data_IF_541887535998
#
_entry.id   IF_541887535998
#
_cell.length_a   1.000
_cell.length_b   1.000
_cell.length_c   1.000
_cell.angle_alpha   90.00
_cell.angle_beta   90.00
_cell.angle_gamma   90.00
#
_symmetry.space_group_name_H-M   'P 1'
#
loop_
_entity.id
_entity.type
_entity.pdbx_description
1 polymer ?
#
# COMPACT_ATOMS: atom_id res chain seq x y z
N UNK A 1 2.83 -4.03 15.02
CA UNK A 1 4.09 -4.02 14.47
C UNK A 1 2.57 -3.64 13.30
N UNK A 2 2.44 -2.73 12.32
CA UNK A 2 2.25 -2.32 11.12
C UNK A 2 3.15 -1.99 10.18
N UNK A 3 3.46 -2.67 8.87
CA UNK A 3 4.21 -2.67 7.75
C UNK A 3 3.13 -1.76 6.99
N UNK A 4 3.86 -0.61 6.62
CA UNK A 4 3.55 0.38 5.48
C UNK A 4 4.35 0.55 4.33
N UNK A 5 3.22 0.60 3.16
CA UNK A 5 4.40 0.68 1.77
C UNK A 5 4.26 1.96 1.44
N UNK A 6 5.08 2.53 0.30
CA UNK A 6 4.97 3.77 -0.57
C UNK A 6 4.39 3.32 -2.08
N UNK A 7 3.47 3.73 -2.56
CA UNK A 7 2.89 3.39 -3.75
C UNK A 7 2.14 4.74 -4.44
N UNK A 8 2.17 4.29 -6.05
CA UNK A 8 1.20 5.12 -6.93
C UNK A 8 0.12 4.87 -7.05
N UNK A 9 -0.84 5.38 -6.95
CA UNK A 9 -2.78 5.12 -6.94
C UNK A 9 -2.50 4.91 -8.71
N UNK A 10 -3.06 4.13 -9.67
CA UNK A 10 -3.15 3.71 -10.51
C UNK A 10 -4.38 3.66 -11.12
N UNK A 11 -5.58 3.16 -10.26
CA UNK A 11 -6.82 3.98 -10.87
C UNK A 11 -8.28 2.83 -10.24
N UNK A 12 -8.74 2.84 -10.26
CA UNK A 12 -10.21 1.83 -10.19
C UNK A 12 -10.42 0.71 -10.84
N UNK A 13 -11.10 -0.32 -10.62
CA UNK A 13 -11.21 -1.87 -10.84
C UNK A 13 -12.11 -2.38 -10.51
N UNK A 14 -12.96 -3.29 -10.92
CA UNK A 14 -13.60 -4.44 -9.97
C UNK A 14 -12.56 -5.97 -10.32
N UNK A 15 -13.02 -6.63 -9.33
CA UNK A 15 -12.95 -8.17 -9.53
C UNK A 15 -14.20 -9.04 -8.76
N UNK A 16 -14.51 -9.88 -9.70
CA UNK A 16 -15.62 -10.92 -9.45
C UNK A 16 -14.64 -11.71 -8.52
N UNK A 17 -15.82 -12.53 -7.39
CA UNK A 17 -15.51 -12.77 -6.24
C UNK A 17 -16.28 -14.71 -6.54
N UNK A 18 -15.59 -15.39 -5.74
CA UNK A 18 -16.18 -16.97 -5.91
C UNK A 18 -17.69 -16.99 -6.33
N UNK A 19 -18.72 -15.82 -5.42
CA UNK A 19 -20.27 -16.30 -5.72
C UNK A 19 -20.62 -15.20 -6.83
N UNK A 20 -19.77 -14.44 -7.64
CA UNK A 20 -19.80 -14.09 -8.59
C UNK A 20 -20.28 -12.40 -8.59
N UNK A 21 -20.08 -11.95 -7.11
CA UNK A 21 -20.08 -10.61 -6.90
C UNK A 21 -19.44 -9.68 -7.08
N UNK A 22 -19.76 -8.36 -7.75
CA UNK A 22 -18.75 -7.81 -7.92
C UNK A 22 -17.93 -6.78 -7.24
N UNK A 23 -16.76 -6.63 -6.67
CA UNK A 23 -16.09 -5.92 -5.35
C UNK A 23 -15.49 -4.95 -6.08
N UNK A 24 -15.63 -3.68 -6.07
CA UNK A 24 -14.67 -2.33 -6.54
C UNK A 24 -13.46 -2.32 -5.30
N UNK A 25 -12.44 -2.22 -6.48
CA UNK A 25 -11.31 -2.02 -5.86
C UNK A 25 -10.47 -0.73 -6.33
N UNK A 26 -8.88 -0.73 -5.32
CA UNK A 26 -8.48 0.46 -6.05
C UNK A 26 -7.00 -0.21 -6.41
N UNK A 27 -6.22 0.24 -7.21
CA UNK A 27 -5.21 -0.89 -8.07
C UNK A 27 -3.78 0.36 -7.52
N UNK A 28 -3.12 0.00 -6.66
CA UNK A 28 -1.88 0.17 -6.36
C UNK A 28 -0.53 0.04 -7.20
N UNK A 29 0.28 0.62 -7.53
CA UNK A 29 1.63 0.18 -8.24
C UNK A 29 2.76 0.47 -6.61
N UNK A 30 3.61 -0.48 -6.44
CA UNK A 30 4.34 -0.52 -5.31
C UNK A 30 5.40 -0.57 -6.35
N UNK A 31 6.76 -0.05 -6.38
CA UNK A 31 7.76 0.09 -6.33
C UNK A 31 9.04 -0.85 -5.26
N UNK A 32 10.04 -1.09 -5.62
CA UNK A 32 10.97 -1.57 -4.01
C UNK A 32 11.27 0.00 -3.17
N UNK A 33 10.71 -0.33 -2.66
CA UNK A 33 10.58 0.72 -0.91
C UNK A 33 12.36 0.93 -0.81
N UNK A 34 13.05 1.81 -0.48
CA UNK A 34 14.37 1.85 0.24
C UNK A 34 13.53 2.75 1.43
N UNK A 35 13.97 2.32 2.74
CA UNK A 35 14.38 3.08 3.99
C UNK A 35 15.25 4.00 3.71
N UNK A 36 15.23 5.21 4.14
CA UNK A 36 15.67 6.09 4.14
C UNK A 36 16.30 6.85 5.35
N UNK A 37 15.37 6.39 6.19
CA UNK A 37 15.68 7.40 7.83
C UNK A 37 15.23 6.34 8.96
N UNK A 38 15.97 5.67 10.12
CA UNK A 38 15.13 5.14 11.12
C UNK A 38 14.95 6.31 12.17
N UNK A 39 13.89 6.25 12.92
CA UNK A 39 13.55 7.74 13.56
C UNK A 39 13.98 7.10 15.23
N UNK A 40 15.00 7.41 16.12
CA UNK A 40 15.01 7.10 17.37
C UNK A 40 14.62 8.50 18.17
N UNK A 41 14.61 8.43 19.73
CA UNK A 41 14.12 9.23 20.64
C UNK A 41 15.11 10.18 20.45
N UNK A 42 16.81 9.66 20.70
CA UNK A 42 17.68 9.66 21.35
C UNK A 42 18.27 10.90 19.89
N UNK A 43 18.09 10.59 18.61
CA UNK A 43 18.38 11.12 17.85
C UNK A 43 17.74 12.48 16.80
N UNK A 44 16.11 11.92 17.17
CA UNK A 44 15.02 12.76 16.63
C UNK A 44 14.01 14.13 17.95
N UNK A 45 14.24 13.01 19.06
CA UNK A 45 13.40 13.98 20.00
C UNK A 45 12.25 12.77 20.89
#
# INVERSE_FOLDING_TARGET
MAISLLGRKVGMTRIFGEAGDAIPVTVLEIAPNRVSQIKTVDSDG
#
